data_IF_055588790098
#
_entry.id   IF_055588790098
#
_cell.length_a   1.000
_cell.length_b   1.000
_cell.length_c   1.000
_cell.angle_alpha   90.00
_cell.angle_beta   90.00
_cell.angle_gamma   90.00
#
_symmetry.space_group_name_H-M   'P 1'
#
loop_
_entity.id
_entity.type
_entity.pdbx_description
1 polymer ?
#
# COMPACT_ATOMS: atom_id res chain seq x y z
N UNK A 1 6.07 -17.27 2.49
CA UNK A 1 6.00 -15.82 2.12
C UNK A 1 5.85 -15.62 0.49
N UNK A 2 6.11 -16.10 -0.09
CA UNK A 2 6.74 -15.56 -1.76
C UNK A 2 5.37 -15.54 -2.59
N UNK A 3 4.28 -16.06 -2.14
CA UNK A 3 3.17 -15.62 -2.92
C UNK A 3 2.61 -14.28 -2.42
N UNK A 4 2.59 -14.16 -0.89
CA UNK A 4 2.64 -12.52 -0.69
C UNK A 4 3.03 -11.55 -1.00
N UNK A 5 4.50 -12.24 -1.55
CA UNK A 5 5.53 -10.48 -1.68
C UNK A 5 5.53 -10.74 -3.44
N UNK A 6 5.07 -11.58 -3.89
CA UNK A 6 4.86 -11.59 -5.98
C UNK A 6 3.49 -10.37 -6.07
N UNK A 7 2.37 -11.24 -5.24
CA UNK A 7 1.41 -10.27 -5.25
C UNK A 7 1.27 -8.90 -4.86
N UNK A 8 2.42 -8.76 -3.79
CA UNK A 8 2.93 -7.06 -3.23
C UNK A 8 3.77 -6.65 -4.88
N UNK A 9 4.35 -7.35 -5.33
CA UNK A 9 5.41 -6.46 -6.75
C UNK A 9 4.37 -6.57 -7.70
N UNK A 10 3.67 -7.31 -7.80
CA UNK A 10 2.84 -6.94 -8.97
C UNK A 10 1.46 -6.09 -8.79
N UNK A 11 0.87 -5.82 -7.79
CA UNK A 11 0.25 -4.63 -7.84
C UNK A 11 0.80 -2.91 -7.54
N UNK A 12 2.48 -3.27 -6.87
CA UNK A 12 2.84 -2.54 -6.75
C UNK A 12 3.33 -1.82 -8.65
N UNK A 13 3.99 -2.73 -9.18
CA UNK A 13 4.14 -2.57 -11.21
C UNK A 13 2.35 -1.79 -11.72
N UNK A 14 1.38 -2.66 -11.42
CA UNK A 14 0.12 -2.63 -11.89
C UNK A 14 0.08 -0.98 -11.69
N UNK A 15 0.02 -0.47 -10.14
CA UNK A 15 -0.05 0.82 -9.35
C UNK A 15 0.88 1.80 -10.04
N UNK A 16 1.96 1.45 -10.01
CA UNK A 16 2.74 3.12 -10.54
C UNK A 16 2.94 2.95 -11.69
N UNK A 17 2.65 2.06 -12.65
CA UNK A 17 2.48 1.91 -14.43
C UNK A 17 1.02 2.78 -14.35
N UNK A 18 -0.09 2.73 -13.52
CA UNK A 18 -1.46 3.24 -13.76
C UNK A 18 -1.44 4.94 -13.43
N UNK A 19 -0.48 5.39 -12.55
CA UNK A 19 -0.35 6.34 -12.06
C UNK A 19 0.71 7.26 -12.76
N UNK A 20 1.36 6.48 -13.20
CA UNK A 20 2.50 7.22 -14.33
C UNK A 20 1.96 7.58 -15.61
N UNK A 21 0.97 6.75 -16.09
CA UNK A 21 0.03 7.06 -17.03
C UNK A 21 -0.84 7.63 -16.96
N UNK A 22 -1.34 8.82 -16.20
CA UNK A 22 -2.06 10.48 -15.88
C UNK A 22 -1.59 11.04 -17.07
N UNK A 23 -2.36 12.07 -17.46
CA UNK A 23 -2.02 12.80 -17.48
C UNK A 23 -2.84 14.05 -16.66
N UNK A 24 -1.85 15.17 -16.48
CA UNK A 24 -2.23 16.14 -15.95
C UNK A 24 -3.69 16.80 -15.44
N UNK A 25 -4.54 16.41 -16.54
CA UNK A 25 -5.71 16.67 -16.42
C UNK A 25 -6.58 15.75 -15.78
N UNK A 26 -6.12 14.30 -16.10
CA UNK A 26 -6.95 13.75 -15.35
C UNK A 26 -6.38 13.34 -14.08
N UNK A 27 -5.51 14.17 -13.38
CA UNK A 27 -5.01 14.08 -11.84
C UNK A 27 -6.27 14.59 -11.49
N UNK A 28 -6.76 15.68 -11.82
CA UNK A 28 -7.45 16.78 -11.51
C UNK A 28 -8.79 16.39 -11.66
N UNK A 29 -9.33 15.57 -12.23
CA UNK A 29 -10.61 14.56 -12.44
C UNK A 29 -11.20 14.31 -11.17
N UNK A 30 -12.66 14.33 -10.83
CA UNK A 30 -13.10 13.78 -9.78
C UNK A 30 -13.18 11.77 -10.29
N UNK A 31 -13.19 11.46 -8.82
CA UNK A 31 -12.47 9.69 -9.40
C UNK A 31 -13.78 9.11 -10.12
N UNK A 32 -14.81 9.88 -9.53
CA UNK A 32 -16.42 8.98 -10.19
C UNK A 32 -17.08 7.78 -8.99
N UNK A 33 -18.22 7.75 -9.16
CA UNK A 33 -19.01 6.60 -8.47
C UNK A 33 -18.70 5.54 -8.07
N UNK A 34 -17.51 4.79 -8.29
CA UNK A 34 -17.05 3.81 -8.21
C UNK A 34 -16.50 4.13 -6.96
N UNK A 35 -15.42 4.84 -6.83
CA UNK A 35 -14.64 4.99 -5.61
C UNK A 35 -15.52 6.08 -3.85
N UNK A 36 -16.51 5.42 -4.10
CA UNK A 36 -17.22 5.58 -2.97
C UNK A 36 -17.37 6.82 -2.54
N UNK A 37 -16.57 6.91 -0.96
CA UNK A 37 -16.50 8.40 -0.11
C UNK A 37 -15.47 9.14 -0.99
N UNK A 38 -14.74 8.68 -2.03
CA UNK A 38 -13.80 9.57 -2.84
C UNK A 38 -14.51 10.44 -4.18
N UNK A 39 -15.44 9.94 -4.34
CA UNK A 39 -16.84 9.87 -5.60
C UNK A 39 -15.86 11.58 -6.40
N UNK A 40 -16.31 12.33 -5.57
CA UNK A 40 -15.94 13.93 -5.56
C UNK A 40 -14.77 14.68 -5.71
N UNK A 41 -13.97 13.70 -4.99
CA UNK A 41 -12.76 14.55 -5.17
C UNK A 41 -11.77 14.04 -6.14
N UNK A 42 -10.80 14.53 -6.27
CA UNK A 42 -9.78 14.78 -7.18
C UNK A 42 -9.08 13.19 -7.27
N UNK A 43 -8.90 12.28 -8.29
CA UNK A 43 -7.73 11.61 -8.67
C UNK A 43 -6.44 11.48 -7.83
N UNK A 44 -5.63 12.66 -7.56
CA UNK A 44 -4.83 12.86 -7.14
C UNK A 44 -4.62 12.96 -5.67
N UNK A 45 -5.88 13.11 -4.86
CA UNK A 45 -6.08 13.18 -3.31
C UNK A 45 -6.62 11.67 -3.11
N UNK A 46 -6.88 10.67 -4.25
CA UNK A 46 -7.27 9.37 -3.86
C UNK A 46 -5.60 8.84 -3.97
N UNK A 47 -4.89 9.08 -4.55
CA UNK A 47 -3.33 8.79 -5.09
C UNK A 47 -3.01 9.20 -3.65
N UNK A 48 -2.45 9.88 -3.20
CA UNK A 48 -2.21 10.64 -1.73
C UNK A 48 -2.97 9.54 -0.89
N UNK A 49 -3.69 9.44 -0.60
CA UNK A 49 -4.72 8.27 0.68
C UNK A 49 -3.91 7.19 0.66
N UNK A 50 -3.87 6.59 -0.82
CA UNK A 50 -3.71 5.40 -1.07
C UNK A 50 -2.03 5.03 -0.56
N UNK A 51 -1.14 6.39 -0.73
CA UNK A 51 0.34 6.38 -0.88
C UNK A 51 0.21 6.25 0.60
N UNK A 52 -0.65 6.96 1.73
CA UNK A 52 -0.42 6.96 3.17
C UNK A 52 -0.77 5.82 3.56
N UNK A 53 -1.58 5.06 3.42
CA UNK A 53 -2.40 4.11 3.69
C UNK A 53 -1.21 2.73 3.76
N UNK A 54 -0.65 2.60 2.13
CA UNK A 54 0.21 1.35 2.10
C UNK A 54 1.42 1.92 3.22
N UNK A 55 1.81 3.21 3.49
CA UNK A 55 3.02 3.34 4.07
C UNK A 55 2.62 3.01 5.41
N UNK A 56 1.43 3.78 6.04
CA UNK A 56 1.10 3.11 7.36
C UNK A 56 0.89 1.75 7.47
N UNK A 57 0.63 1.19 6.63
CA UNK A 57 0.35 -0.45 7.11
C UNK A 57 1.52 -0.90 6.67
N UNK A 58 2.69 -0.49 5.87
CA UNK A 58 3.63 -1.14 5.74
C UNK A 58 4.41 -1.08 6.88
N UNK A 59 4.72 0.20 7.64
CA UNK A 59 5.53 -0.09 8.86
C UNK A 59 4.83 -0.87 9.74
N UNK A 60 3.58 -1.63 10.05
CA UNK A 60 3.05 -1.99 11.18
C UNK A 60 3.45 -3.49 10.95
N UNK A 61 3.44 -3.98 8.97
CA UNK A 61 3.64 -5.08 8.66
C UNK A 61 5.29 -5.15 9.19
N UNK A 62 6.64 -4.33 9.02
CA UNK A 62 8.01 -4.32 9.49
C UNK A 62 7.71 -4.79 10.82
N UNK A 63 6.72 -3.57 11.79
CA UNK A 63 7.09 -3.93 12.79
C UNK A 63 6.86 -5.02 13.67
N UNK A 64 5.61 -6.03 13.17
CA UNK A 64 5.15 -7.19 13.55
C UNK A 64 6.19 -7.84 13.04
N UNK A 65 6.84 -7.70 12.12
CA UNK A 65 7.87 -9.28 11.32
C UNK A 65 8.89 -9.00 12.50
N UNK A 66 9.77 -7.76 12.85
CA UNK A 66 11.02 -7.45 13.94
C UNK A 66 10.32 -7.88 14.95
N UNK A 67 9.29 -7.81 15.48
CA UNK A 67 9.11 -8.23 16.86
C UNK A 67 9.17 -9.60 16.82
N UNK A 68 8.23 -10.38 15.76
CA UNK A 68 8.16 -11.90 15.92
C UNK A 68 9.91 -12.42 15.63
N UNK A 69 11.09 -12.13 14.83
CA UNK A 69 11.99 -12.54 14.97
C UNK A 69 12.72 -12.00 16.07
N UNK A 70 12.47 -11.46 16.91
CA UNK A 70 13.14 -10.85 18.19
C UNK A 70 12.16 -11.29 19.39
N UNK A 71 11.11 -11.66 19.25
CA UNK A 71 10.21 -12.05 20.52
C UNK A 71 10.54 -13.94 20.29
N UNK A 72 9.89 -14.25 19.30
CA UNK A 72 10.28 -16.10 19.37
C UNK A 72 11.37 -16.52 19.21
N UNK A 73 12.49 -15.81 18.55
CA UNK A 73 14.08 -16.61 19.07
C UNK A 73 14.34 -16.27 20.16
N UNK A 74 14.05 -15.86 21.44
CA UNK A 74 14.67 -15.96 22.79
C UNK A 74 13.85 -16.97 23.46
N UNK A 75 12.83 -17.60 23.05
CA UNK A 75 12.35 -18.81 23.38
C UNK A 75 13.16 -20.30 23.18
N UNK A 76 13.43 -19.89 21.91
CA UNK A 76 14.31 -20.88 21.37
C UNK A 76 16.18 -20.98 22.02
N UNK A 77 16.45 -20.25 22.50
CA UNK A 77 17.89 -20.09 23.00
C UNK A 77 17.81 -20.54 24.23
N UNK A 78 16.44 -20.44 25.60
CA UNK A 78 16.70 -20.43 26.40
C UNK A 78 16.55 -22.42 26.91
N UNK A 79 16.07 -23.23 25.85
CA UNK A 79 15.78 -24.17 26.29
C UNK A 79 16.74 -25.30 25.08
#
# INVERSE_FOLDING_TARGET
ADTALRQLDAQYVAWSTGVKGLTEEALWRPCGPAEGPFADYPFIALILHINREVIHHGAEIALLRDLYTHTTNLDLKES
#
